data_IF_301300040976
#
_entry.id   IF_301300040976
#
_cell.length_a   1.000
_cell.length_b   1.000
_cell.length_c   1.000
_cell.angle_alpha   90.00
_cell.angle_beta   90.00
_cell.angle_gamma   90.00
#
_symmetry.space_group_name_H-M   'P 1'
#
loop_
_entity.id
_entity.type
_entity.pdbx_description
1 polymer ?
#
# COMPACT_ATOMS: atom_id res chain seq x y z
N UNK A 1 4.20 11.93 -3.35
CA UNK A 1 4.35 11.12 -2.43
C UNK A 1 5.69 10.18 -2.45
N UNK A 2 6.19 9.85 -1.49
CA UNK A 2 7.71 8.97 -1.11
C UNK A 2 7.39 7.71 -0.80
N UNK A 3 8.24 6.56 -0.64
CA UNK A 3 8.36 5.21 0.20
C UNK A 3 7.97 5.79 1.66
N UNK A 4 9.27 6.47 1.95
CA UNK A 4 9.33 7.06 3.52
C UNK A 4 8.34 7.33 3.89
N UNK A 5 7.58 8.28 3.17
CA UNK A 5 6.27 9.18 3.94
C UNK A 5 4.95 7.76 4.24
N UNK A 6 5.28 6.68 3.53
CA UNK A 6 3.71 5.59 3.99
C UNK A 6 4.48 4.73 5.26
N UNK A 7 5.94 4.45 5.50
CA UNK A 7 6.17 4.39 6.83
C UNK A 7 6.86 5.28 7.95
N UNK A 8 6.82 6.68 7.58
CA UNK A 8 6.63 7.59 8.59
C UNK A 8 5.11 7.60 9.68
N UNK A 9 3.71 7.27 8.63
CA UNK A 9 2.49 7.38 8.80
C UNK A 9 2.51 6.07 9.83
N UNK A 10 2.51 4.98 9.41
CA UNK A 10 3.10 3.73 10.32
C UNK A 10 3.34 4.38 11.59
N UNK A 11 5.01 4.81 11.99
CA UNK A 11 5.78 5.34 13.00
C UNK A 11 4.70 6.07 13.73
N UNK A 12 4.08 7.35 12.92
CA UNK A 12 3.33 8.15 13.63
C UNK A 12 2.02 7.62 14.12
N UNK A 13 1.27 6.66 13.90
CA UNK A 13 0.48 5.50 14.30
C UNK A 13 0.46 4.59 15.37
N UNK A 14 2.19 4.43 15.33
CA UNK A 14 2.57 3.19 16.51
C UNK A 14 2.96 4.19 17.50
N UNK A 15 2.89 5.40 17.36
CA UNK A 15 3.06 6.23 18.93
C UNK A 15 2.12 6.70 19.16
N UNK A 16 0.95 6.56 18.46
CA UNK A 16 -0.55 7.11 19.44
C UNK A 16 -0.84 6.15 20.85
N UNK A 17 -0.99 6.65 21.90
CA UNK A 17 -1.29 5.59 23.06
C UNK A 17 -2.59 5.04 23.08
N UNK A 18 -3.46 5.88 21.97
CA UNK A 18 -5.01 5.16 21.83
C UNK A 18 -5.33 4.67 20.58
N UNK A 19 -4.27 3.93 20.27
CA UNK A 19 -4.08 3.05 18.65
C UNK A 19 -3.43 1.71 19.55
N UNK A 20 -4.53 1.11 18.94
CA UNK A 20 -3.49 -0.77 19.00
C UNK A 20 -3.05 -0.82 17.60
N UNK A 21 -2.15 -1.73 17.60
CA UNK A 21 -1.27 -2.57 16.59
C UNK A 21 -1.50 -3.51 16.57
N UNK A 22 -2.60 -4.43 16.02
CA UNK A 22 -2.55 -6.15 15.78
C UNK A 22 -2.02 -6.52 14.58
N UNK A 23 -1.82 -6.01 13.96
CA UNK A 23 -0.91 -6.94 12.78
C UNK A 23 -0.59 -5.91 11.96
N UNK A 24 1.03 -5.78 11.58
CA UNK A 24 1.88 -5.27 9.91
C UNK A 24 1.85 -6.14 8.68
N UNK A 25 1.76 -5.80 7.84
CA UNK A 25 2.21 -6.59 7.05
C UNK A 25 2.93 -5.28 5.43
N UNK A 26 4.06 -5.97 5.32
CA UNK A 26 4.97 -4.98 4.40
C UNK A 26 4.85 -5.54 2.97
N UNK A 27 3.76 -5.36 2.35
CA UNK A 27 3.88 -5.40 1.07
C UNK A 27 4.92 -4.47 0.33
N UNK A 28 5.36 -3.61 0.75
CA UNK A 28 6.18 -3.04 -0.19
C UNK A 28 7.52 -3.38 -0.44
N UNK A 29 8.54 -3.62 0.80
CA UNK A 29 9.34 -4.60 0.69
C UNK A 29 9.30 -6.30 0.26
N UNK A 30 8.00 -6.92 0.46
CA UNK A 30 7.57 -8.13 0.11
C UNK A 30 6.54 -8.32 -0.60
N UNK A 31 6.32 -7.19 -1.66
CA UNK A 31 5.27 -7.99 -2.44
C UNK A 31 4.87 -8.90 -2.34
N UNK A 32 2.84 -9.08 -2.60
CA UNK A 32 2.47 -9.94 -3.50
C UNK A 32 2.90 -10.72 -4.56
N UNK A 33 2.12 -12.08 -4.82
CA UNK A 33 2.96 -12.94 -5.65
C UNK A 33 2.49 -12.32 -6.82
N UNK A 34 1.74 -11.32 -7.05
CA UNK A 34 1.09 -10.77 -8.17
C UNK A 34 1.54 -9.22 -8.71
N UNK A 35 2.24 -9.01 -7.62
CA UNK A 35 2.98 -7.37 -7.42
C UNK A 35 2.65 -6.31 -6.50
N UNK A 36 1.18 -6.86 -6.04
CA UNK A 36 0.67 -6.22 -5.05
C UNK A 36 1.00 -5.17 -4.05
N UNK A 37 1.67 -3.68 -3.94
CA UNK A 37 2.26 -3.66 -3.01
C UNK A 37 1.77 -2.17 -2.25
N UNK A 38 1.95 -2.43 -1.23
CA UNK A 38 1.14 -1.92 0.24
C UNK A 38 1.78 -2.40 1.23
N UNK A 39 1.57 -0.76 2.60
CA UNK A 39 1.91 -1.67 4.26
C UNK A 39 0.75 -1.73 4.35
N UNK A 40 0.03 -2.85 5.02
CA UNK A 40 -0.86 -3.25 5.30
C UNK A 40 -1.34 -3.29 6.91
N UNK A 41 -2.11 -2.87 7.33
CA UNK A 41 -2.07 -2.63 8.73
C UNK A 41 -3.32 -2.81 9.60
N UNK A 42 -3.60 -3.67 10.59
CA UNK A 42 -4.73 -4.02 10.85
C UNK A 42 -4.53 -3.10 12.89
N UNK A 43 -5.77 -2.67 13.18
CA UNK A 43 -5.06 -1.36 14.56
C UNK A 43 -6.81 -1.53 14.60
N UNK A 44 -6.85 -1.09 16.42
CA UNK A 44 -8.00 -0.84 17.08
C UNK A 44 -7.88 0.60 17.58
N UNK A 45 -8.81 1.41 17.19
CA UNK A 45 -8.91 2.35 17.40
C UNK A 45 -10.12 2.80 18.60
N UNK A 46 -10.26 3.83 19.73
CA UNK A 46 -11.79 3.78 20.38
C UNK A 46 -12.76 4.61 19.93
N UNK A 47 -13.82 4.30 19.51
CA UNK A 47 -15.20 5.03 19.11
C UNK A 47 -15.74 5.09 20.60
N UNK A 48 -16.60 6.63 20.97
CA UNK A 48 -17.32 6.54 21.34
C UNK A 48 -18.80 6.62 20.95
N UNK A 49 -19.34 5.59 21.61
CA UNK A 49 -21.11 5.86 21.09
C UNK A 49 -21.54 5.66 22.91
N UNK A 50 -22.83 6.20 23.19
CA UNK A 50 -23.58 6.32 24.02
C UNK A 50 -22.49 6.14 25.44
N UNK A 51 -21.55 7.44 25.31
CA UNK A 51 -20.64 7.54 26.77
C UNK A 51 -19.59 6.46 26.82
N UNK A 52 -19.75 4.94 25.93
CA UNK A 52 -18.62 3.92 25.94
C UNK A 52 -17.96 3.85 25.12
N UNK A 53 -16.56 3.88 25.60
CA UNK A 53 -15.78 3.59 24.46
C UNK A 53 -15.52 2.53 24.34
N UNK A 54 -15.36 1.81 22.90
CA UNK A 54 -15.08 0.60 22.06
C UNK A 54 -13.92 0.51 21.16
N UNK A 55 -13.13 -0.10 21.66
CA UNK A 55 -12.38 -0.59 20.45
C UNK A 55 -12.55 -1.35 18.94
N UNK A 56 -12.47 -0.66 18.18
CA UNK A 56 -12.82 -0.99 16.97
C UNK A 56 -11.91 -1.48 15.90
N UNK A 57 -11.86 -2.64 15.15
CA UNK A 57 -10.93 -2.77 14.18
C UNK A 57 -11.16 -2.27 12.99
N UNK A 58 -9.43 -1.66 12.46
CA UNK A 58 -9.63 -1.09 11.23
C UNK A 58 -8.77 -1.15 10.84
N UNK A 59 -9.09 -1.84 9.38
CA UNK A 59 -8.10 -2.25 8.28
C UNK A 59 -7.52 -1.05 7.10
N UNK A 60 -6.09 -0.48 7.24
CA UNK A 60 -5.28 0.16 6.62
C UNK A 60 -4.59 -0.33 5.47
N UNK A 61 -4.88 0.29 4.67
CA UNK A 61 -3.83 -0.17 3.53
C UNK A 61 -3.13 1.62 3.13
N UNK A 62 -2.32 1.56 3.69
CA UNK A 62 -0.87 2.38 3.27
C UNK A 62 -0.11 2.65 1.98
N UNK A 63 -0.24 3.36 1.01
CA UNK A 63 0.74 3.34 -0.54
C UNK A 63 1.15 4.59 -0.68
N UNK A 64 2.35 4.60 -1.74
CA UNK A 64 2.26 5.93 -2.91
C UNK A 64 0.95 5.66 -3.80
N UNK A 65 1.44 7.44 -4.71
CA UNK A 65 0.49 6.98 -5.75
C UNK A 65 0.64 6.22 -6.92
N UNK A 66 1.65 6.13 -6.74
CA UNK A 66 2.05 5.16 -7.80
C UNK A 66 1.97 4.07 -7.31
N UNK A 67 2.31 2.94 -6.48
CA UNK A 67 1.24 1.87 -5.89
C UNK A 67 -0.33 1.96 -6.51
N UNK A 68 -0.81 2.72 -6.11
CA UNK A 68 -2.28 2.90 -6.32
C UNK A 68 -2.45 3.33 -7.77
N UNK A 69 -1.78 3.52 -8.63
CA UNK A 69 -1.98 3.82 -9.96
C UNK A 69 -2.16 2.46 -10.44
N UNK A 70 -0.67 1.32 -10.32
CA UNK A 70 -0.08 0.17 -10.32
C UNK A 70 -1.97 -0.77 -10.30
N UNK A 71 -2.37 -0.88 -8.94
CA UNK A 71 -3.82 -1.76 -8.55
C UNK A 71 -4.46 -1.21 -9.16
N UNK A 72 -4.96 0.54 -9.45
CA UNK A 72 -6.30 0.80 -10.51
C UNK A 72 -5.89 -0.19 -11.50
N UNK A 73 -5.06 -0.26 -12.20
CA UNK A 73 -4.99 -0.58 -13.93
C UNK A 73 -4.47 -2.05 -13.66
N UNK A 74 -4.05 -2.49 -13.29
CA UNK A 74 -3.94 -4.18 -12.97
C UNK A 74 -5.34 -4.67 -12.62
N UNK A 75 -6.13 -4.15 -12.00
CA UNK A 75 -7.60 -4.22 -11.28
C UNK A 75 -8.38 -3.83 -13.40
N UNK A 76 -8.32 -3.19 -13.74
CA UNK A 76 -8.91 -2.72 -14.93
C UNK A 76 -8.53 -3.91 -16.26
N UNK A 77 -7.17 -3.85 -16.24
CA UNK A 77 -6.83 -5.33 -17.22
C UNK A 77 -7.23 -6.53 -17.10
N UNK A 78 -7.32 -6.78 -15.42
CA UNK A 78 -8.15 -7.93 -15.33
C UNK A 78 -9.55 -7.86 -15.49
N UNK A 79 -10.05 -7.41 -15.05
CA UNK A 79 -11.51 -7.15 -15.33
C UNK A 79 -11.64 -7.10 -17.11
N UNK A 80 -10.83 -6.51 -17.96
CA UNK A 80 -11.14 -6.77 -19.35
C UNK A 80 -10.80 -8.46 -19.83
N UNK A 81 -9.51 -8.65 -18.90
CA UNK A 81 -9.70 -10.10 -19.72
C UNK A 81 -10.46 -11.14 -19.26
N UNK A 82 -11.13 -11.03 -18.29
CA UNK A 82 -12.28 -11.88 -17.52
C UNK A 82 -13.40 -12.05 -18.54
N UNK A 83 -13.72 -10.41 -19.41
CA UNK A 83 -15.39 -10.33 -20.41
C UNK A 83 -14.77 -10.73 -21.83
N UNK A 84 -13.47 -11.13 -22.06
CA UNK A 84 -12.75 -11.24 -23.65
C UNK A 84 -12.48 -12.48 -23.37
N UNK A 85 -12.15 -12.57 -24.43
CA UNK A 85 -12.27 -14.25 -25.19
C UNK A 85 -10.70 -14.79 -25.22
N UNK A 86 -9.67 -13.39 -25.03
CA UNK A 86 -8.29 -13.98 -24.48
C UNK A 86 -7.81 -14.15 -23.92
N UNK A 87 -6.89 -15.61 -24.12
CA UNK A 87 -6.51 -16.03 -22.81
C UNK A 87 -5.12 -15.80 -21.86
N UNK A 88 -4.47 -14.46 -22.28
CA UNK A 88 -3.46 -13.93 -22.03
C UNK A 88 -3.84 -13.03 -20.56
N UNK A 89 -3.31 -13.54 -19.81
CA UNK A 89 -4.05 -12.65 -18.54
C UNK A 89 -3.05 -11.68 -18.09
N UNK A 90 -1.86 -11.41 -18.93
CA UNK A 90 -0.74 -10.64 -18.62
C UNK A 90 -0.11 -10.57 -16.97
N UNK A 91 -0.24 -11.25 -16.20
CA UNK A 91 -0.12 -11.39 -14.76
C UNK A 91 1.56 -11.14 -14.57
N UNK A 92 2.36 -11.73 -15.74
CA UNK A 92 4.10 -11.75 -15.10
C UNK A 92 4.38 -9.89 -15.91
N UNK A 93 3.55 -9.42 -16.79
CA UNK A 93 4.10 -8.28 -17.41
C UNK A 93 3.39 -7.28 -15.84
N UNK A 94 2.04 -7.42 -15.62
CA UNK A 94 1.64 -6.53 -14.42
C UNK A 94 2.93 -6.65 -13.51
N UNK A 95 3.24 -7.71 -12.83
CA UNK A 95 4.22 -8.10 -11.73
C UNK A 95 6.07 -6.96 -12.41
N UNK A 96 6.39 -6.84 -13.43
CA UNK A 96 7.54 -6.47 -13.96
C UNK A 96 7.13 -4.86 -14.04
N UNK A 97 6.02 -4.46 -14.09
CA UNK A 97 5.34 -3.11 -14.34
C UNK A 97 5.50 -2.82 -13.00
N UNK A 98 5.13 -3.18 -11.50
CA UNK A 98 4.89 -2.63 -10.38
C UNK A 98 6.12 -2.64 -9.94
N UNK A 99 7.47 -3.72 -10.61
CA UNK A 99 8.64 -3.68 -9.72
C UNK A 99 9.49 -2.86 -10.82
N UNK A 100 9.68 -2.27 -11.70
CA UNK A 100 9.99 -0.99 -12.63
C UNK A 100 9.03 0.27 -12.23
N UNK A 101 8.34 0.57 -10.96
CA UNK A 101 7.52 1.59 -10.55
C UNK A 101 8.08 1.62 -9.56
N UNK A 102 8.01 0.71 -8.70
CA UNK A 102 9.08 0.77 -7.87
C UNK A 102 10.20 0.99 -7.52
N UNK A 103 10.93 0.52 -8.37
CA UNK A 103 12.28 0.82 -9.11
C UNK A 103 12.63 2.48 -9.34
N UNK A 104 11.74 3.12 -9.84
CA UNK A 104 11.63 4.08 -10.45
C UNK A 104 11.50 5.59 -8.96
N UNK A 105 10.65 4.98 -8.35
CA UNK A 105 10.24 5.62 -7.31
C UNK A 105 11.55 5.73 -6.38
N UNK A 106 11.91 4.79 -5.92
CA UNK A 106 13.45 4.64 -4.79
C UNK A 106 14.33 5.97 -5.46
N UNK A 107 14.76 5.65 -7.26
CA UNK A 107 15.53 6.55 -7.66
C UNK A 107 14.69 8.27 -7.22
N UNK A 108 13.55 8.13 -7.76
CA UNK A 108 13.39 9.64 -7.03
C UNK A 108 13.52 9.87 -5.85
N UNK A 109 13.14 9.35 -5.19
CA UNK A 109 13.23 9.54 -3.80
C UNK A 109 14.67 9.94 -3.05
N UNK A 110 15.78 9.07 -3.65
CA UNK A 110 17.05 9.16 -3.48
C UNK A 110 17.17 10.87 -4.49
N UNK A 111 17.22 11.27 -5.36
CA UNK A 111 17.01 12.65 -5.94
C UNK A 111 16.43 13.74 -4.76
N UNK A 112 15.75 13.17 -4.41
CA UNK A 112 14.87 14.29 -3.72
C UNK A 112 15.97 14.90 -2.03
N UNK A 113 15.96 13.50 -1.87
CA UNK A 113 16.90 13.31 -0.33
C UNK A 113 18.35 14.39 -0.42
N UNK A 114 19.14 14.09 -1.67
CA UNK A 114 19.85 14.75 -2.10
C UNK A 114 19.51 16.39 -2.56
N UNK A 115 18.77 16.49 -2.88
CA UNK A 115 18.18 17.96 -2.64
C UNK A 115 17.71 18.82 -1.76
N UNK A 116 17.28 18.00 -0.60
CA UNK A 116 17.54 18.64 0.71
C UNK A 116 17.98 18.21 1.75
N UNK A 117 19.80 17.73 1.30
CA UNK A 117 20.86 17.88 2.03
C UNK A 117 21.69 18.93 1.88
#
# INVERSE_FOLDING_TARGET
SYIKDVYLIRDRLMAQDDVMIMQIKDYIEMPKENGYRSLHMVIRVPVYFMNKKQLVPVELQIRTLAMDLWASLEHDIKYKCLYQTETENFSEELKECSRLIYEAEEKMEIMNRTLEA
#
